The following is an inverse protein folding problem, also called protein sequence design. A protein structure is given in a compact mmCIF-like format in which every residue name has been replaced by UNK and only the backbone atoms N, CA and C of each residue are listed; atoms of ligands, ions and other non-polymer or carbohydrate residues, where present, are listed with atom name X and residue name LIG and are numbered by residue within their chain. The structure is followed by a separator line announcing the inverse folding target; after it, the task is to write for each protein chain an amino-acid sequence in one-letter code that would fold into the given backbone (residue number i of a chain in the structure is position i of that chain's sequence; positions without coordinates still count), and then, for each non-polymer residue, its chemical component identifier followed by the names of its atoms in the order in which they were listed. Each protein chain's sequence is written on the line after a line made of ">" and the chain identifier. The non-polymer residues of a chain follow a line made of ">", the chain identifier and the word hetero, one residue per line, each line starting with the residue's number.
data_IF_142485348541
#
_entry.id   IF_142485348541
#
_cell.length_a   1.000
_cell.length_b   1.000
_cell.length_c   1.000
_cell.angle_alpha   90.00
_cell.angle_beta   90.00
_cell.angle_gamma   90.00
#
_symmetry.space_group_name_H-M   'P 1'
#
loop_
_entity.id
_entity.type
_entity.pdbx_description
1 polymer ?
#
# COMPACT_ATOMS: atom_id res chain seq x y z
N UNK A 1 -5.13 -4.27 -8.06
CA UNK A 1 -5.61 -4.19 -6.57
C UNK A 1 -5.78 -5.54 -6.11
N UNK A 2 -5.56 -5.21 -4.25
CA UNK A 2 -5.11 -6.51 -3.73
C UNK A 2 -4.40 -7.80 -3.83
N UNK A 3 -3.18 -7.57 -4.60
CA UNK A 3 -1.78 -8.19 -4.42
C UNK A 3 -1.35 -7.94 -3.50
N UNK A 4 -0.40 -8.78 -2.90
CA UNK A 4 0.37 -8.99 -1.35
C UNK A 4 1.70 -9.28 -2.38
N UNK A 5 2.76 -8.31 -1.60
CA UNK A 5 4.23 -8.47 -2.14
C UNK A 5 4.96 -8.06 -0.98
N UNK A 6 5.84 -9.46 -0.76
CA UNK A 6 6.95 -8.91 0.58
C UNK A 6 8.42 -8.19 -0.07
N UNK A 7 8.76 -7.84 0.70
CA UNK A 7 9.95 -7.41 0.92
C UNK A 7 10.22 -6.12 0.52
N UNK A 8 8.85 -5.35 0.84
CA UNK A 8 8.79 -3.94 0.20
C UNK A 8 10.05 -2.65 1.07
N UNK A 9 10.70 -2.22 0.28
CA UNK A 9 11.15 -1.10 1.09
C UNK A 9 11.12 0.20 0.56
N UNK A 10 11.01 1.04 1.29
CA UNK A 10 10.58 2.55 0.89
C UNK A 10 11.50 3.66 1.47
N UNK A 11 12.08 4.35 0.14
CA UNK A 11 12.95 5.64 1.25
C UNK A 11 12.21 6.99 1.16
N UNK A 12 12.35 7.26 2.72
CA UNK A 12 11.65 8.66 2.83
C UNK A 12 12.69 9.16 3.44
N UNK A 13 12.43 10.84 2.48
CA UNK A 13 12.97 12.04 2.79
C UNK A 13 12.87 12.52 4.29
N UNK A 14 14.23 12.61 4.83
CA UNK A 14 14.29 13.48 6.14
C UNK A 14 14.70 14.57 5.93
N UNK A 15 14.73 15.38 7.23
CA UNK A 15 15.03 17.04 6.91
C UNK A 15 16.90 16.83 7.29
N UNK A 16 17.72 17.86 6.37
CA UNK A 16 18.68 17.98 6.57
C UNK A 16 19.50 16.59 5.49
N UNK A 17 18.70 16.57 4.39
CA UNK A 17 19.02 15.93 3.03
C UNK A 17 19.27 14.14 3.48
N UNK A 18 19.07 13.77 4.77
CA UNK A 18 18.94 12.28 5.17
C UNK A 18 18.11 11.58 4.75
N UNK A 19 18.05 10.28 4.02
CA UNK A 19 16.94 9.06 3.58
C UNK A 19 16.95 8.11 4.94
N UNK A 20 15.96 7.97 5.60
CA UNK A 20 15.41 7.04 6.04
C UNK A 20 15.13 5.87 5.05
N UNK A 21 15.78 4.54 4.86
CA UNK A 21 14.76 3.59 4.52
C UNK A 21 14.22 2.63 5.04
N UNK A 22 12.80 1.98 5.20
CA UNK A 22 11.46 1.49 5.90
C UNK A 22 11.44 0.36 5.18
N UNK A 23 12.09 -1.02 5.61
CA UNK A 23 11.51 -2.03 4.96
C UNK A 23 10.35 -3.01 5.79
N UNK A 24 9.06 -2.89 4.82
CA UNK A 24 7.91 -3.76 5.12
C UNK A 24 7.81 -5.10 5.15
N UNK A 25 7.86 -6.21 5.69
CA UNK A 25 7.46 -7.79 4.88
C UNK A 25 6.69 -8.24 4.17
N UNK A 26 5.56 -7.71 4.52
CA UNK A 26 4.45 -7.67 3.36
C UNK A 26 4.00 -6.33 3.54
N UNK A 27 3.53 -5.99 2.10
CA UNK A 27 2.79 -4.88 1.61
C UNK A 27 1.32 -5.03 0.77
N UNK A 28 0.18 -4.41 0.64
CA UNK A 28 -0.92 -4.80 -0.13
C UNK A 28 -0.89 -3.36 -1.30
N UNK A 29 -1.16 -3.89 -2.36
CA UNK A 29 -1.29 -3.06 -3.70
C UNK A 29 -2.60 -2.47 -3.54
N UNK A 30 -2.94 -1.26 -3.64
CA UNK A 30 -4.32 -0.59 -3.71
C UNK A 30 -4.43 0.09 -4.96
N UNK A 31 -3.67 0.52 -5.78
CA UNK A 31 -3.84 0.89 -6.84
C UNK A 31 -4.98 0.46 -8.28
N UNK A 32 -5.85 0.85 -8.85
CA UNK A 32 -6.48 -0.08 -9.60
C UNK A 32 -6.21 -1.20 -10.43
N UNK A 33 -6.58 -1.96 -10.99
CA UNK A 33 -6.01 -3.15 -11.54
C UNK A 33 -6.09 -2.53 -13.48
N UNK A 34 -6.73 -1.72 -14.03
CA UNK A 34 -7.15 -1.57 -15.44
C UNK A 34 -5.86 -0.55 -15.54
N UNK A 35 -5.08 0.11 -14.30
CA UNK A 35 -4.22 1.68 -14.03
C UNK A 35 -2.79 0.67 -14.21
N UNK A 36 -2.65 -0.23 -13.56
CA UNK A 36 -1.98 -1.23 -13.31
C UNK A 36 -1.31 -2.03 -15.01
N UNK A 37 -2.56 -2.61 -15.36
CA UNK A 37 -2.32 -3.35 -17.01
C UNK A 37 -1.83 -2.01 -18.37
N UNK A 38 -2.60 -0.97 -18.13
CA UNK A 38 -2.05 -0.31 -18.78
C UNK A 38 -0.66 0.34 -18.55
N UNK A 39 -0.61 0.73 -17.43
CA UNK A 39 0.82 0.98 -17.35
C UNK A 39 2.16 -0.43 -17.50
N UNK A 40 1.49 -1.34 -17.62
CA UNK A 40 2.38 -2.61 -18.03
C UNK A 40 3.03 -2.37 -18.94
N UNK A 41 1.61 -2.40 -20.05
CA UNK A 41 2.00 -1.84 -21.39
C UNK A 41 2.79 -1.25 -22.10
N UNK A 42 3.05 -0.05 -21.68
CA UNK A 42 4.03 1.04 -21.59
C UNK A 42 5.21 0.65 -21.58
N UNK A 43 5.85 -0.18 -20.37
CA UNK A 43 6.98 -0.52 -19.79
C UNK A 43 7.43 -1.61 -20.57
N UNK A 44 6.60 -2.54 -21.01
CA UNK A 44 6.97 -3.83 -21.65
C UNK A 44 7.08 -3.54 -23.07
N UNK A 45 6.60 -2.25 -23.65
CA UNK A 45 6.84 -1.65 -25.31
C UNK A 45 8.37 -1.86 -25.44
N UNK A 46 8.75 -2.17 -26.89
CA UNK A 46 10.01 -2.56 -27.27
C UNK A 46 10.35 -1.50 -28.01
N UNK A 47 9.77 -0.53 -28.42
CA UNK A 47 10.27 0.69 -28.91
C UNK A 47 9.07 2.10 -28.05
N UNK A 48 10.01 3.14 -27.03
CA UNK A 48 9.41 3.92 -27.19
C UNK A 48 9.49 5.26 -27.79
N UNK A 49 8.72 6.19 -27.90
CA UNK A 49 8.50 7.21 -28.87
C UNK A 49 9.29 7.86 -28.38
N UNK A 50 10.17 9.28 -29.04
CA UNK A 50 10.63 10.23 -28.48
C UNK A 50 10.47 11.09 -29.51
N UNK A 51 10.37 12.46 -28.73
CA UNK A 51 10.50 13.71 -29.36
C UNK A 51 11.69 14.24 -29.01
N UNK A 52 12.16 14.99 -30.23
CA UNK A 52 13.12 16.01 -30.21
C UNK A 52 12.71 17.45 -29.41
N UNK A 53 13.03 17.85 -28.50
CA UNK A 53 12.99 19.30 -27.81
C UNK A 53 14.35 20.44 -27.65
N UNK A 54 14.47 20.97 -28.64
CA UNK A 54 15.76 21.65 -28.55
C UNK A 54 17.10 20.54 -29.40
N UNK A 55 17.99 20.78 -28.34
CA UNK A 55 18.83 19.99 -28.43
C UNK A 55 18.96 17.77 -27.75
N UNK A 56 17.88 17.93 -27.50
CA UNK A 56 17.75 16.95 -26.05
C UNK A 56 16.06 15.88 -27.22
N UNK A 57 16.25 14.90 -26.43
CA UNK A 57 15.27 13.83 -27.18
C UNK A 57 14.51 13.32 -25.82
N UNK A 58 13.44 13.89 -25.84
CA UNK A 58 11.93 13.82 -24.83
C UNK A 58 11.32 12.39 -24.91
N UNK A 59 11.54 11.36 -24.41
CA UNK A 59 10.60 10.24 -23.95
C UNK A 59 9.05 10.75 -24.37
N UNK A 60 8.70 10.40 -25.23
CA UNK A 60 6.65 10.76 -25.21
C UNK A 60 5.74 9.55 -24.29
N UNK A 61 5.74 9.78 -23.51
CA UNK A 61 4.62 8.55 -22.68
C UNK A 61 3.35 9.40 -23.17
N UNK A 62 2.22 8.62 -23.40
CA UNK A 62 1.14 8.69 -23.45
C UNK A 62 0.43 9.13 -22.11
N UNK A 63 -0.54 10.18 -21.90
CA UNK A 63 -0.30 10.81 -20.64
C UNK A 63 -1.63 9.74 -20.13
N UNK A 64 -2.76 8.90 -21.18
CA UNK A 64 -3.83 8.35 -20.12
C UNK A 64 -3.08 6.98 -19.24
N UNK A 65 -2.23 6.09 -20.11
CA UNK A 65 -1.80 5.02 -19.64
C UNK A 65 -0.88 5.16 -18.78
N UNK A 66 -0.42 6.18 -18.43
CA UNK A 66 0.90 6.67 -17.81
C UNK A 66 1.11 6.55 -16.33
N UNK A 67 1.36 5.66 -15.81
CA UNK A 67 1.35 5.15 -13.94
C UNK A 67 2.86 5.48 -13.38
N UNK A 68 2.81 6.49 -12.59
CA UNK A 68 3.99 6.73 -11.88
C UNK A 68 4.28 6.52 -11.03
N UNK A 69 3.43 6.04 -9.92
CA UNK A 69 3.42 5.45 -9.00
C UNK A 69 2.25 4.61 -8.65
N UNK A 70 2.66 3.72 -7.80
CA UNK A 70 1.15 2.64 -7.27
C UNK A 70 0.93 2.93 -5.65
N UNK A 71 0.32 2.78 -5.12
CA UNK A 71 -0.24 3.11 -3.51
C UNK A 71 -0.02 1.52 -3.00
N UNK A 72 0.44 1.63 -1.81
CA UNK A 72 0.99 0.05 -1.09
C UNK A 72 0.32 0.70 0.41
N UNK A 73 0.11 -0.35 0.74
CA UNK A 73 -0.46 -0.32 2.71
C UNK A 73 0.48 -1.36 2.90
N UNK A 74 1.09 -0.83 4.14
CA UNK A 74 1.56 -1.93 4.83
C UNK A 74 1.02 -3.20 5.69
N UNK A 75 1.55 -4.40 5.81
CA UNK A 75 1.13 -5.41 6.48
C UNK A 75 1.42 -5.53 7.94
N UNK A 76 0.96 -5.19 9.27
CA UNK A 76 1.88 -4.92 10.28
C UNK A 76 1.27 -6.44 11.20
N UNK A 77 1.92 -7.13 12.10
CA UNK A 77 1.90 -8.29 12.41
C UNK A 77 0.75 -7.72 13.36
N UNK A 78 -0.41 -8.61 13.63
CA UNK A 78 -1.46 -8.53 14.65
C UNK A 78 -1.25 -8.63 15.98
N UNK A 79 -0.44 -9.33 15.90
CA UNK A 79 -0.09 -9.39 18.00
C UNK A 79 0.89 -7.92 18.22
N UNK A 80 2.10 -7.42 17.04
CA UNK A 80 3.08 -6.30 17.43
C UNK A 80 1.79 -4.66 17.46
N UNK A 81 0.63 -5.13 16.46
CA UNK A 81 -0.12 -3.85 16.42
C UNK A 81 -0.45 -3.68 17.66
N UNK A 82 -1.07 -5.32 18.07
CA UNK A 82 -2.37 -4.87 19.00
C UNK A 82 -1.41 -4.47 20.64
N UNK A 83 -0.19 -4.63 20.58
CA UNK A 83 1.03 -4.23 21.54
C UNK A 83 1.59 -2.83 21.52
N UNK A 84 1.08 -2.12 20.23
CA UNK A 84 1.19 -0.79 19.67
C UNK A 84 2.88 -0.89 19.26
N UNK A 85 3.39 -2.08 18.99
CA UNK A 85 4.85 -2.08 18.67
C UNK A 85 4.89 -1.91 17.12
N UNK A 86 4.18 -1.96 16.24
CA UNK A 86 4.03 -1.94 14.91
C UNK A 86 4.96 -1.17 14.20
N UNK A 87 4.92 0.15 14.97
CA UNK A 87 6.31 1.42 14.25
C UNK A 87 7.28 1.36 15.13
N UNK A 88 7.54 0.43 15.79
CA UNK A 88 9.05 1.11 16.26
C UNK A 88 10.02 0.52 15.45
N UNK A 89 9.82 -0.40 14.46
CA UNK A 89 11.09 -0.80 13.58
C UNK A 89 11.20 0.56 12.24
N UNK A 90 10.10 0.71 12.23
CA UNK A 90 9.83 1.85 10.97
C UNK A 90 10.34 3.15 11.64
N UNK A 91 9.47 4.05 12.63
CA UNK A 91 9.48 4.97 12.60
C UNK A 91 10.35 5.65 14.50
N UNK A 92 10.57 4.68 14.99
CA UNK A 92 10.65 4.48 16.50
C UNK A 92 9.78 4.69 17.30
N UNK A 93 8.68 4.79 17.32
CA UNK A 93 7.80 5.01 17.82
C UNK A 93 6.59 3.86 18.40
N UNK A 94 6.84 4.27 19.94
CA UNK A 94 5.78 3.03 20.54
C UNK A 94 4.25 3.50 20.53
N UNK A 95 3.18 3.25 20.14
CA UNK A 95 2.04 3.51 19.99
C UNK A 95 1.06 3.17 21.19
N UNK A 96 -0.14 3.78 21.68
CA UNK A 96 -0.96 3.05 22.15
C UNK A 96 -1.41 1.67 22.20
N UNK A 97 -1.48 0.45 23.12
CA UNK A 97 -1.92 -0.95 22.82
C UNK A 97 -3.06 -0.96 22.80
N UNK A 98 -3.92 -1.88 21.64
CA UNK A 98 -5.11 -2.10 21.24
C UNK A 98 -5.63 -3.33 22.20
N UNK A 99 -6.70 -2.89 23.10
CA UNK A 99 -7.05 -4.09 24.39
C UNK A 99 -8.54 -3.85 24.45
N UNK A 100 -9.20 -5.07 24.67
CA UNK A 100 -10.70 -5.55 25.09
C UNK A 100 -11.26 -5.06 23.56
N UNK A 101 -12.75 -4.32 23.63
CA UNK A 101 -13.53 -4.57 22.42
C UNK A 101 -13.30 -3.60 21.48
N UNK A 102 -12.24 -3.44 21.43
CA UNK A 102 -11.43 -2.30 20.39
C UNK A 102 -10.12 -3.25 19.12
N UNK A 103 -10.03 -4.23 20.06
CA UNK A 103 -9.47 -5.12 19.66
C UNK A 103 -9.94 -6.40 18.54
N UNK A 104 -11.04 -6.75 19.79
CA UNK A 104 -12.58 -8.15 18.63
C UNK A 104 -13.02 -6.90 17.75
N UNK A 105 -13.36 -5.50 17.87
CA UNK A 105 -13.79 -4.52 16.96
C UNK A 105 -12.70 -4.60 15.52
N UNK A 106 -11.42 -4.51 15.74
CA UNK A 106 -10.59 -4.60 14.51
C UNK A 106 -10.13 -5.93 13.91
N UNK A 107 -10.21 -7.18 14.70
CA UNK A 107 -10.22 -8.59 14.30
C UNK A 107 -11.28 -8.68 13.38
N UNK A 108 -12.92 -8.32 13.64
CA UNK A 108 -13.80 -8.48 12.94
C UNK A 108 -14.44 -7.54 11.95
N UNK A 109 -13.21 -6.71 11.76
CA UNK A 109 -13.55 -5.32 10.26
C UNK A 109 -14.38 -4.61 10.80
N UNK A 110 -14.65 -4.28 12.00
CA UNK A 110 -15.78 -3.06 12.29
C UNK A 110 -15.17 -1.74 12.49
N UNK A 111 -14.13 -1.85 13.28
CA UNK A 111 -13.05 -0.96 13.05
C UNK A 111 -12.68 -0.18 11.88
N UNK A 112 -13.18 1.04 11.20
CA UNK A 112 -13.04 1.82 9.86
C UNK A 112 -11.73 2.28 9.68
N UNK A 113 -10.81 2.04 10.63
CA UNK A 113 -9.09 2.44 10.26
C UNK A 113 -8.67 1.27 9.75
N UNK A 114 -9.39 0.35 10.12
CA UNK A 114 -8.24 -1.01 9.75
C UNK A 114 -9.02 -1.86 9.45
N UNK A 115 -8.23 -3.03 8.59
CA UNK A 115 -8.37 -3.87 8.09
C UNK A 115 -7.61 -4.99 8.47
N UNK A 116 -8.97 -6.51 8.90
CA UNK A 116 -7.73 -7.52 9.27
C UNK A 116 -7.50 -8.35 8.23
N UNK A 117 -6.84 -8.74 8.24
CA UNK A 117 -6.03 -10.38 7.33
C UNK A 117 -5.98 -11.61 8.26
N UNK A 118 -6.36 -12.82 7.62
CA UNK A 118 -6.29 -14.16 8.29
C UNK A 118 -4.96 -14.69 7.86
N UNK A 119 -4.58 -15.50 8.89
CA UNK A 119 -3.50 -16.09 8.28
C UNK A 119 -3.66 -16.61 7.19
N UNK A 120 -2.30 -16.30 6.25
CA UNK A 120 -2.90 -17.20 4.89
C UNK A 120 -1.60 -18.34 4.69
N UNK A 121 -1.79 -19.76 4.45
CA UNK A 121 -0.60 -20.79 4.87
C UNK A 121 -1.44 -21.35 3.35
N UNK A 122 -0.41 -21.53 2.03
CA UNK A 122 -0.81 -22.07 0.76
C UNK A 122 0.57 -22.51 0.29
N UNK A 123 0.93 -23.88 0.25
CA UNK A 123 2.28 -24.08 -0.06
C UNK A 123 3.27 -23.31 -0.17
N UNK A 124 4.08 -22.90 -0.35
CA UNK A 124 5.27 -21.96 -0.19
C UNK A 124 4.78 -20.76 0.37
N UNK A 125 3.37 -19.93 0.69
CA UNK A 125 3.50 -19.15 1.03
C UNK A 125 2.94 -18.71 2.43
N UNK A 126 3.70 -18.36 3.46
CA UNK A 126 3.30 -18.36 4.49
C UNK A 126 3.22 -16.48 4.63
N UNK A 127 1.74 -16.23 5.14
CA UNK A 127 1.84 -15.00 5.34
C UNK A 127 0.97 -14.77 6.89
N UNK A 128 1.73 -14.37 7.92
CA UNK A 128 1.44 -14.33 9.40
C UNK A 128 -0.31 -13.35 9.69
N UNK A 129 -1.05 -13.78 10.22
CA UNK A 129 -1.96 -12.72 10.62
C UNK A 129 -1.75 -11.48 10.85
N UNK A 130 -2.55 -10.26 9.55
CA UNK A 130 -1.95 -9.17 10.01
C UNK A 130 -2.88 -7.83 9.37
N UNK A 131 -2.73 -7.18 10.28
CA UNK A 131 -3.25 -5.84 10.16
C UNK A 131 -3.04 -4.58 9.08
N UNK A 132 -3.76 -4.09 8.64
CA UNK A 132 -3.47 -3.09 7.67
C UNK A 132 -4.24 -1.61 7.90
N UNK A 133 -3.27 -0.79 8.75
CA UNK A 133 -3.79 0.73 9.29
C UNK A 133 -4.01 1.82 8.19
N UNK A 134 -5.15 1.78 7.31
CA UNK A 134 -5.26 3.06 6.50
C UNK A 134 -5.17 4.21 6.71
N UNK A 135 -4.43 4.68 7.83
CA UNK A 135 -3.78 5.73 7.96
C UNK A 135 -2.37 6.04 7.74
N UNK A 136 -1.34 4.52 7.49
CA UNK A 136 0.38 4.19 6.99
C UNK A 136 -0.19 3.82 5.46
N UNK A 137 -0.08 4.40 4.32
CA UNK A 137 0.25 4.62 3.12
C UNK A 137 1.28 5.02 2.95
N UNK A 138 2.26 4.54 1.64
CA UNK A 138 3.09 4.56 0.50
C UNK A 138 2.59 4.55 -0.88
N UNK A 139 3.40 5.84 -0.97
CA UNK A 139 4.01 6.12 -2.60
C UNK A 139 4.94 5.21 -3.44
N UNK A 140 4.72 4.14 -3.65
CA UNK A 140 5.48 3.50 -4.25
C UNK A 140 6.29 3.56 -6.15
N UNK A 141 6.90 3.74 -6.79
CA UNK A 141 7.85 3.91 -7.70
C UNK A 141 6.83 2.63 -8.66
N UNK A 142 6.40 2.59 -9.94
CA UNK A 142 5.34 1.80 -10.63
C UNK A 142 6.57 1.21 -11.39
N UNK A 143 7.35 1.63 -11.88
CA UNK A 143 8.22 0.93 -12.65
C UNK A 143 9.54 -0.03 -12.03
N UNK A 144 9.26 0.37 -10.42
CA UNK A 144 10.38 -0.59 -10.19
C UNK A 144 9.50 -1.70 -9.32
N UNK A 145 8.46 -1.47 -9.18
CA UNK A 145 7.34 -2.28 -8.80
C UNK A 145 7.46 -3.72 -9.95
N UNK A 146 7.31 -3.06 -11.44
CA UNK A 146 6.84 -4.07 -12.22
C UNK A 146 8.30 -5.15 -12.84
N UNK A 147 9.70 -4.18 -12.48
CA UNK A 147 10.55 -4.88 -12.30
C UNK A 147 10.92 -5.83 -11.47
N UNK A 148 10.70 -5.70 -10.35
CA UNK A 148 10.85 -6.86 -8.85
C UNK A 148 9.64 -7.69 -8.53
N UNK A 149 8.49 -6.93 -9.58
CA UNK A 149 6.78 -7.91 -8.98
C UNK A 149 7.20 -9.55 -8.99
N UNK A 150 7.72 -10.08 -10.21
CA UNK A 150 8.28 -11.38 -10.04
C UNK A 150 8.55 -11.98 -8.94
N UNK A 151 9.47 -11.49 -8.12
CA UNK A 151 10.43 -12.07 -7.21
C UNK A 151 9.78 -11.33 -5.83
N UNK A 152 8.91 -10.25 -5.90
CA UNK A 152 7.88 -9.93 -5.05
C UNK A 152 6.97 -10.45 -4.35
N UNK A 153 6.06 -10.64 -5.47
CA UNK A 153 4.59 -11.63 -5.48
C UNK A 153 4.34 -12.64 -4.72
N UNK A 154 3.29 -12.30 -4.06
CA UNK A 154 2.93 -13.69 -3.19
C UNK A 154 1.22 -14.08 -3.78
N UNK A 155 0.83 -13.24 -3.46
CA UNK A 155 -0.75 -13.77 -3.53
C UNK A 155 -1.53 -12.88 -4.10
N UNK A 156 -2.86 -12.64 -4.55
CA UNK A 156 -4.29 -11.63 -4.40
C UNK A 156 -5.18 -12.34 -3.65
N UNK A 157 -5.32 -11.72 -2.85
CA UNK A 157 -6.81 -11.64 -2.55
C UNK A 157 -7.66 -12.17 -3.43
N UNK A 158 -9.01 -13.24 -3.32
CA UNK A 158 -9.54 -13.44 -4.19
C UNK A 158 -10.97 -11.73 -4.32
N UNK A 159 -11.76 -12.14 -5.32
CA UNK A 159 -12.20 -11.17 -5.49
C UNK A 159 -13.39 -10.08 -4.22
N UNK A 160 -14.06 -11.32 -3.56
CA UNK A 160 -15.03 -10.56 -2.91
C UNK A 160 -14.24 -10.03 -1.43
N UNK A 161 -13.08 -10.41 -1.16
CA UNK A 161 -12.10 -9.93 -0.38
C UNK A 161 -11.44 -8.16 -0.62
N UNK A 162 -11.08 -8.28 -2.12
CA UNK A 162 -10.58 -7.68 -2.61
C UNK A 162 -12.16 -6.09 -2.90
N UNK A 163 -12.90 -6.90 -3.77
CA UNK A 163 -13.68 -5.60 -3.42
C UNK A 163 -14.10 -5.04 -1.69
N UNK A 164 -14.40 -6.60 -0.87
CA UNK A 164 -14.39 -5.45 0.54
C UNK A 164 -13.66 -4.78 1.23
N UNK A 165 -12.15 -5.05 1.49
CA UNK A 165 -11.20 -4.16 1.50
C UNK A 165 -10.95 -2.73 0.75
N UNK A 166 -11.07 -2.88 -0.62
CA UNK A 166 -11.57 -1.59 -1.49
C UNK A 166 -12.45 -0.60 -1.23
N UNK A 167 -13.60 -1.27 -0.72
CA UNK A 167 -14.67 -0.20 -0.40
C UNK A 167 -14.56 0.06 1.07
N UNK A 168 -13.75 -0.29 1.74
CA UNK A 168 -13.40 0.05 3.27
C UNK A 168 -12.34 1.30 3.37
N UNK A 169 -10.69 0.52 2.18
CA UNK A 169 -10.07 1.33 1.91
C UNK A 169 -10.95 3.34 1.60
N UNK A 170 -11.67 3.08 0.69
CA UNK A 170 -12.40 4.27 -0.50
C UNK A 170 -12.90 4.95 1.19
N UNK A 171 -13.71 4.15 1.99
CA UNK A 171 -14.75 4.89 2.45
C UNK A 171 -13.96 5.54 3.96
N UNK A 172 -12.54 4.45 4.21
CA UNK A 172 -11.47 5.60 5.16
C UNK A 172 -11.36 6.83 4.92
N UNK A 173 -10.30 6.86 3.45
CA UNK A 173 -10.15 7.75 2.74
C UNK A 173 -11.13 9.14 2.90
N UNK A 174 -12.01 8.58 1.87
CA UNK A 174 -13.15 9.87 1.72
C UNK A 174 -14.18 10.63 3.09
N UNK A 175 -13.49 10.04 4.22
CA UNK A 175 -14.14 10.72 5.09
C UNK A 175 -13.71 12.39 5.32
N UNK A 176 -14.55 13.16 5.16
CA UNK A 176 -14.78 14.73 5.32
C UNK A 176 -15.08 15.53 6.96
N UNK A 177 -14.18 15.36 7.49
CA UNK A 177 -14.67 16.21 9.03
C UNK A 177 -15.51 17.28 8.48
N UNK A 178 -16.43 17.25 8.86
CA UNK A 178 -17.49 18.31 9.00
C UNK A 178 -17.11 19.37 10.22
N UNK A 179 -17.01 20.42 10.02
CA UNK A 179 -17.04 21.16 11.42
C UNK A 179 -18.20 21.23 11.91
N UNK A 180 -17.89 21.04 13.45
CA UNK A 180 -18.74 21.25 14.45
C UNK A 180 -19.51 22.69 14.25
N UNK A 181 -20.82 22.63 13.91
CA UNK A 181 -21.40 23.82 13.67
C UNK A 181 -21.92 24.34 15.23
N UNK A 182 -21.06 25.32 15.86
CA UNK A 182 -21.58 25.62 16.80
C UNK A 182 -22.68 26.55 16.97
N UNK A 183 -23.82 25.56 17.77
CA UNK A 183 -25.71 26.60 18.21
C UNK A 183 -24.76 27.95 18.39
N UNK A 184 -25.71 28.61 17.54
CA UNK A 184 -25.82 30.37 18.08
C UNK A 184 -26.76 30.36 19.18
#
# INVERSE_FOLDING_TARGET
>A
LGDIVKDITIKIPEVGNNVRTISFPFAIIVSQSCDLEQGMSLITAEEEPYSKRGNEYIKIRRCNPFLPNVMVLPLFNDEELKQGKHLIDAYNVLSMAYSGDLWKRIKKNHDPRFHYLEAIAEEDIVIPSSVIDFKIYFSYPYELLVKEYKNHYQISLSELFRESFSQRFVNYISRIGLPELKPN
#
